data_IF_553453820897
#
_entry.id   IF_553453820897
#
_cell.length_a   1.000
_cell.length_b   1.000
_cell.length_c   1.000
_cell.angle_alpha   90.00
_cell.angle_beta   90.00
_cell.angle_gamma   90.00
#
_symmetry.space_group_name_H-M   'P 1'
#
loop_
_entity.id
_entity.type
_entity.pdbx_description
1 polymer ?
#
# COMPACT_ATOMS: atom_id res chain seq x y z
N UNK A 1 11.93 9.53 -10.39
CA UNK A 1 12.87 8.64 -11.32
C UNK A 1 11.59 7.41 -12.08
N UNK A 2 12.06 6.85 -12.66
CA UNK A 2 11.58 5.72 -13.61
C UNK A 2 12.32 4.09 -12.85
N UNK A 3 11.65 2.90 -12.62
CA UNK A 3 12.63 1.86 -12.78
C UNK A 3 11.87 0.88 -13.51
N UNK A 4 12.53 0.17 -14.15
CA UNK A 4 11.96 -1.37 -14.85
C UNK A 4 12.36 -2.57 -14.30
N UNK A 5 12.20 -3.41 -14.17
CA UNK A 5 12.46 -4.69 -13.38
C UNK A 5 11.71 -5.74 -14.56
N UNK A 6 12.32 -6.76 -14.82
CA UNK A 6 11.51 -8.18 -15.31
C UNK A 6 11.17 -9.45 -14.34
N UNK A 7 9.95 -9.32 -14.70
CA UNK A 7 9.36 -10.55 -14.11
C UNK A 7 9.59 -11.94 -14.30
N UNK A 8 8.99 -12.83 -13.45
CA UNK A 8 9.65 -14.52 -13.58
C UNK A 8 8.67 -15.19 -15.24
N UNK A 9 7.74 -14.50 -15.51
CA UNK A 9 6.57 -14.66 -16.77
C UNK A 9 7.33 -13.86 -18.01
N UNK A 10 8.31 -13.28 -17.52
CA UNK A 10 9.29 -12.56 -18.54
C UNK A 10 8.25 -11.27 -19.37
N UNK A 11 7.68 -10.64 -18.06
CA UNK A 11 7.08 -9.42 -18.07
C UNK A 11 7.54 -8.24 -17.46
N UNK A 12 8.03 -6.74 -17.84
CA UNK A 12 7.89 -5.84 -17.69
C UNK A 12 7.46 -5.53 -16.20
N UNK A 13 7.92 -4.85 -15.12
CA UNK A 13 7.08 -4.47 -14.14
C UNK A 13 7.56 -2.66 -13.85
N UNK A 14 6.94 -1.66 -14.55
CA UNK A 14 7.16 -0.45 -14.52
C UNK A 14 6.84 0.47 -13.40
N UNK A 15 7.67 1.67 -12.75
CA UNK A 15 6.82 2.21 -11.59
C UNK A 15 7.93 3.36 -11.62
N UNK A 16 7.12 4.34 -10.78
CA UNK A 16 8.13 5.22 -10.10
C UNK A 16 8.41 5.15 -8.88
N UNK A 17 9.91 5.66 -8.79
CA UNK A 17 10.40 5.80 -7.81
C UNK A 17 11.27 7.20 -7.15
N UNK A 18 10.39 7.95 -5.87
CA UNK A 18 10.56 8.59 -5.39
C UNK A 18 11.60 8.97 -4.30
N UNK A 19 13.04 9.45 -4.97
CA UNK A 19 14.37 8.86 -4.25
C UNK A 19 14.63 10.34 -3.30
N UNK A 20 14.49 9.82 -1.85
CA UNK A 20 15.09 10.94 -0.71
C UNK A 20 16.47 11.43 -1.20
N UNK A 21 16.42 13.16 -0.94
CA UNK A 21 17.27 14.02 -1.40
C UNK A 21 18.79 13.60 -0.62
N UNK A 22 20.04 13.49 -0.87
CA UNK A 22 20.69 13.18 -0.45
C UNK A 22 21.32 13.71 0.70
N UNK A 23 21.73 12.98 2.07
CA UNK A 23 22.13 13.22 3.31
C UNK A 23 21.34 12.83 4.50
N UNK A 24 19.88 12.48 4.08
CA UNK A 24 19.39 11.46 4.82
C UNK A 24 20.15 10.17 5.42
N UNK A 25 20.19 10.11 6.75
CA UNK A 25 19.85 8.64 7.45
C UNK A 25 19.31 7.56 6.67
N UNK A 26 20.04 6.05 6.43
CA UNK A 26 18.92 5.46 6.01
C UNK A 26 17.25 4.74 6.22
N UNK A 27 16.40 5.72 6.09
CA UNK A 27 15.04 5.66 6.26
C UNK A 27 14.33 4.10 5.73
N UNK A 28 12.82 3.95 6.02
CA UNK A 28 12.04 2.97 5.44
C UNK A 28 11.60 3.07 3.94
N UNK A 29 11.62 2.19 3.54
CA UNK A 29 11.05 2.26 1.69
C UNK A 29 9.52 2.30 1.96
N UNK A 30 8.56 3.08 1.80
CA UNK A 30 7.66 3.09 1.35
C UNK A 30 6.91 2.25 -0.30
N UNK A 31 6.10 0.87 -0.19
CA UNK A 31 5.45 0.75 -1.20
C UNK A 31 3.96 1.19 -1.41
N UNK A 32 3.79 2.10 -2.40
CA UNK A 32 2.54 2.12 -2.64
C UNK A 32 1.60 1.81 -3.89
N UNK A 33 0.69 1.14 -3.99
CA UNK A 33 -0.34 0.32 -4.02
C UNK A 33 -1.40 0.70 -4.86
N UNK A 34 -1.65 1.16 -5.93
CA UNK A 34 -3.29 1.91 -6.68
C UNK A 34 -3.88 1.12 -6.86
N UNK A 35 -5.36 1.66 -6.68
CA UNK A 35 -6.65 0.68 -7.09
C UNK A 35 -6.96 0.13 -8.52
N UNK A 36 -7.43 -0.81 -8.80
CA UNK A 36 -7.73 -1.79 -9.97
C UNK A 36 -8.03 -0.75 -11.31
N UNK A 37 -7.13 -1.08 -12.18
CA UNK A 37 -7.48 0.17 -12.96
C UNK A 37 -7.33 1.90 -13.31
N UNK A 38 -7.46 2.18 -12.21
CA UNK A 38 -6.35 4.02 -11.76
C UNK A 38 -4.96 3.57 -12.52
N UNK A 39 -4.31 4.61 -12.75
CA UNK A 39 -2.80 4.61 -12.70
C UNK A 39 -2.19 4.78 -11.69
N UNK A 40 -0.90 4.19 -11.78
CA UNK A 40 0.01 4.10 -10.82
C UNK A 40 0.43 5.86 -10.29
N UNK A 41 0.29 6.47 -10.93
CA UNK A 41 0.55 7.92 -10.53
C UNK A 41 -0.45 8.61 -9.83
N UNK A 42 -1.68 8.26 -9.21
CA UNK A 42 -2.75 8.55 -8.49
C UNK A 42 -2.49 8.51 -7.11
N UNK A 43 -1.12 7.97 -6.71
CA UNK A 43 -0.66 7.76 -5.48
C UNK A 43 0.61 8.70 -5.31
N UNK A 44 0.86 9.37 -6.28
CA UNK A 44 1.74 10.55 -6.56
C UNK A 44 2.06 11.41 -5.74
N UNK A 45 0.96 12.05 -4.86
CA UNK A 45 0.76 13.39 -3.69
C UNK A 45 1.07 11.97 -2.88
N UNK A 46 0.82 10.93 -2.15
CA UNK A 46 1.30 10.46 -1.32
C UNK A 46 2.23 10.15 -1.03
N UNK A 47 2.95 9.67 -2.55
CA UNK A 47 4.74 9.68 -2.67
C UNK A 47 5.41 10.93 -2.35
N UNK A 48 4.64 12.20 -3.04
CA UNK A 48 5.76 13.01 -2.58
C UNK A 48 5.46 13.28 -1.28
N UNK A 49 4.79 13.19 -0.14
CA UNK A 49 4.79 13.57 1.08
C UNK A 49 5.48 12.32 1.94
N UNK A 50 5.24 11.58 1.57
CA UNK A 50 6.47 10.32 1.97
C UNK A 50 7.95 10.73 1.74
N UNK A 51 7.71 11.37 0.60
CA UNK A 51 9.27 11.41 -0.04
C UNK A 51 10.45 12.69 0.67
N UNK A 52 9.21 13.98 1.22
CA UNK A 52 9.48 14.89 1.67
C UNK A 52 9.83 14.49 3.66
N UNK A 53 8.72 13.59 3.83
CA UNK A 53 9.34 12.42 5.46
C UNK A 53 10.61 12.15 4.78
N UNK A 54 11.38 12.14 3.71
CA UNK A 54 12.66 10.78 3.89
C UNK A 54 12.34 9.60 3.76
N UNK A 55 11.18 9.55 3.32
CA UNK A 55 10.94 7.61 2.57
C UNK A 55 10.98 7.80 1.44
N UNK A 56 11.83 7.01 1.01
CA UNK A 56 11.94 5.87 -0.39
C UNK A 56 10.89 5.29 -0.88
N UNK A 57 10.63 5.94 -1.57
CA UNK A 57 9.03 5.74 -2.08
C UNK A 57 9.18 5.21 -3.87
N UNK A 58 8.19 3.48 -3.84
CA UNK A 58 8.04 2.61 -4.97
C UNK A 58 6.46 2.89 -5.52
N UNK A 59 5.97 3.00 -6.18
CA UNK A 59 4.56 3.19 -6.55
C UNK A 59 5.09 2.40 -8.36
N UNK A 60 4.38 1.06 -8.05
CA UNK A 60 4.41 0.20 -8.87
C UNK A 60 3.50 0.68 -10.22
N UNK A 61 3.24 -0.06 -11.49
CA UNK A 61 2.33 0.26 -12.41
C UNK A 61 1.21 -1.17 -12.13
N UNK A 62 0.50 -1.45 -11.83
CA UNK A 62 -0.16 -2.91 -11.42
C UNK A 62 -1.17 -3.15 -12.31
N UNK A 63 -2.01 -2.01 -13.13
CA UNK A 63 -2.65 -1.78 -14.10
C UNK A 63 -2.61 -2.89 -14.65
N UNK A 64 -1.59 -3.62 -15.17
CA UNK A 64 -1.23 -4.68 -16.36
C UNK A 64 -2.04 -6.48 -16.51
N UNK A 65 -2.09 -6.42 -14.83
CA UNK A 65 -1.96 -7.81 -14.30
C UNK A 65 -1.25 -8.66 -14.07
N UNK A 66 0.11 -8.06 -13.71
CA UNK A 66 1.73 -7.98 -14.41
C UNK A 66 2.04 -7.91 -15.57
N UNK A 67 1.53 -7.81 -16.52
CA UNK A 67 1.89 -7.59 -17.87
C UNK A 67 1.73 -5.60 -17.58
N UNK A 68 2.82 -4.96 -17.55
CA UNK A 68 3.14 -3.48 -17.75
C UNK A 68 3.22 -3.12 -19.33
N UNK A 69 2.52 -2.63 -19.69
CA UNK A 69 2.28 -1.79 -21.18
C UNK A 69 3.05 -0.72 -21.48
N UNK A 70 4.42 -0.74 -21.79
CA UNK A 70 5.08 0.12 -22.57
C UNK A 70 3.41 0.72 -23.25
N UNK A 71 3.45 2.31 -23.20
CA UNK A 71 2.40 3.35 -23.61
C UNK A 71 0.71 2.43 -23.58
N UNK A 72 0.17 2.76 -23.24
CA UNK A 72 -1.51 3.15 -23.85
C UNK A 72 -1.58 4.39 -23.19
N UNK A 73 -1.52 5.53 -24.34
CA UNK A 73 -1.85 6.75 -23.96
C UNK A 73 -3.68 6.65 -24.72
N UNK A 74 -4.54 6.27 -23.82
CA UNK A 74 -6.00 5.82 -23.74
C UNK A 74 -6.80 5.45 -22.64
N UNK A 75 -7.91 5.26 -22.85
CA UNK A 75 -8.68 4.72 -21.62
C UNK A 75 -8.41 3.51 -21.51
N UNK A 76 -8.25 2.93 -20.51
CA UNK A 76 -8.00 1.70 -19.42
C UNK A 76 -9.17 0.82 -19.73
N UNK A 77 -9.51 -0.16 -20.12
CA UNK A 77 -10.52 -0.78 -20.35
C UNK A 77 -10.46 -1.13 -18.69
N UNK A 78 -12.04 -1.42 -17.92
CA UNK A 78 -12.43 -1.74 -16.57
C UNK A 78 -11.51 -3.12 -16.49
N UNK A 79 -10.16 -3.11 -15.88
CA UNK A 79 -9.85 -4.40 -15.91
C UNK A 79 -10.42 -5.11 -14.53
N UNK A 80 -10.55 -6.50 -15.40
CA UNK A 80 -11.09 -7.57 -14.19
C UNK A 80 -10.76 -7.25 -12.84
N UNK A 81 -12.00 -8.01 -11.79
CA UNK A 81 -11.51 -8.05 -10.40
C UNK A 81 -9.76 -8.64 -10.13
N UNK A 82 -9.06 -8.17 -8.83
CA UNK A 82 -7.79 -8.84 -8.36
C UNK A 82 -8.80 -9.67 -7.72
N UNK A 83 -9.26 -10.96 -8.18
CA UNK A 83 -9.38 -12.10 -7.71
C UNK A 83 -8.04 -13.14 -8.04
N UNK A 84 -8.59 -14.70 -6.76
CA UNK A 84 -7.67 -15.35 -6.33
C UNK A 84 -6.10 -15.25 -7.34
N UNK A 85 -6.57 -16.14 -8.64
CA UNK A 85 -5.42 -15.99 -9.61
C UNK A 85 -4.73 -14.80 -9.97
N UNK A 86 -5.63 -14.00 -10.41
CA UNK A 86 -5.06 -12.33 -10.63
C UNK A 86 -4.17 -11.84 -9.32
N UNK A 87 -4.73 -11.56 -8.30
CA UNK A 87 -4.00 -11.33 -6.90
C UNK A 87 -2.35 -12.32 -7.08
N UNK A 88 -2.69 -13.34 -7.38
CA UNK A 88 -1.70 -14.01 -6.99
C UNK A 88 -0.46 -13.40 -7.98
N UNK A 89 -0.57 -13.26 -9.29
CA UNK A 89 0.08 -12.80 -10.39
C UNK A 89 0.98 -11.78 -10.27
N UNK A 90 0.25 -10.76 -9.11
CA UNK A 90 0.63 -9.44 -8.62
C UNK A 90 1.45 -9.46 -7.54
N UNK A 91 0.96 -10.51 -6.73
CA UNK A 91 2.20 -10.82 -5.50
C UNK A 91 3.22 -11.18 -6.28
N UNK A 92 3.46 -11.67 -7.21
CA UNK A 92 4.42 -12.74 -8.02
C UNK A 92 5.81 -11.34 -8.70
N UNK A 93 5.04 -10.65 -9.13
CA UNK A 93 5.36 -9.24 -9.90
C UNK A 93 5.75 -8.35 -8.39
N UNK A 94 5.58 -7.96 -7.01
CA UNK A 94 5.85 -7.56 -6.06
C UNK A 94 7.11 -8.11 -5.54
N UNK A 95 6.88 -9.83 -5.39
CA UNK A 95 8.64 -10.63 -5.63
C UNK A 95 9.71 -10.19 -6.15
N UNK A 96 9.46 -9.81 -7.52
CA UNK A 96 10.28 -9.15 -8.83
C UNK A 96 10.71 -8.28 -8.02
N UNK A 97 10.18 -7.27 -7.66
CA UNK A 97 9.99 -5.70 -6.84
C UNK A 97 10.86 -5.87 -6.02
N UNK A 98 10.74 -6.84 -4.85
CA UNK A 98 11.58 -6.91 -3.33
C UNK A 98 12.55 -7.65 -3.68
N UNK A 99 12.90 -8.44 -5.05
CA UNK A 99 14.33 -9.14 -5.19
C UNK A 99 15.15 -7.84 -5.81
N UNK A 100 14.74 -7.31 -6.82
CA UNK A 100 15.30 -5.65 -7.79
C UNK A 100 15.79 -4.74 -6.30
N UNK A 101 15.07 -4.46 -5.24
CA UNK A 101 15.16 -3.70 -4.18
C UNK A 101 16.63 -4.36 -2.79
N UNK A 102 16.14 -5.79 -2.74
CA UNK A 102 17.27 -6.46 -1.54
C UNK A 102 19.05 -6.56 -2.67
N UNK A 103 18.74 -6.36 -4.00
CA UNK A 103 20.08 -6.27 -4.65
C UNK A 103 20.64 -4.72 -4.60
N UNK A 104 19.86 -3.59 -4.67
CA UNK A 104 20.54 -1.95 -4.49
C UNK A 104 21.02 -1.57 -3.48
N UNK A 105 22.10 -1.38 -3.66
CA UNK A 105 23.26 -0.82 -2.46
C UNK A 105 22.72 0.52 -1.72
N UNK A 106 22.67 0.62 -0.65
CA UNK A 106 21.70 1.55 0.37
C UNK A 106 20.42 1.08 0.44
N UNK A 107 19.54 -0.25 -0.07
CA UNK A 107 17.87 -0.19 -0.06
C UNK A 107 17.73 -1.58 0.65
N UNK A 108 18.80 -2.36 0.48
CA UNK A 108 18.76 -3.44 1.04
C UNK A 108 18.89 -3.69 2.49
N UNK A 109 17.89 -4.73 3.21
CA UNK A 109 17.50 -4.76 4.75
C UNK A 109 16.80 -4.03 5.35
N UNK A 110 16.51 -2.56 4.37
CA UNK A 110 15.59 -1.90 5.17
C UNK A 110 14.60 -2.16 5.73
N UNK A 111 13.28 -1.50 6.33
CA UNK A 111 11.73 -1.76 6.66
C UNK A 111 11.53 -1.01 6.04
N UNK A 112 9.71 -1.85 5.66
CA UNK A 112 8.94 -1.13 4.31
C UNK A 112 7.75 -0.53 5.49
N UNK A 113 7.41 0.59 4.65
CA UNK A 113 5.92 0.28 4.87
C UNK A 113 5.18 0.15 3.18
N UNK A 114 3.52 0.25 3.72
CA UNK A 114 2.73 -0.25 2.79
C UNK A 114 1.87 0.80 2.95
N UNK A 115 1.00 1.22 1.68
CA UNK A 115 0.04 1.64 1.25
C UNK A 115 -0.44 1.16 0.11
N UNK A 116 -2.00 0.94 0.50
CA UNK A 116 -2.49 0.54 -0.66
C UNK A 116 -4.46 1.36 -0.60
N UNK A 117 -4.61 1.55 -2.05
CA UNK A 117 -6.32 1.70 -2.21
C UNK A 117 -6.82 0.70 -3.05
N UNK A 118 -8.20 0.79 -2.70
CA UNK A 118 -9.24 0.14 -2.64
C UNK A 118 -9.03 -1.82 -3.10
N UNK A 119 -9.08 -2.00 -4.32
CA UNK A 119 -9.04 -3.78 -4.53
C UNK A 119 -7.47 -3.77 -3.89
N UNK A 120 -6.50 -2.64 -4.01
CA UNK A 120 -5.08 -3.65 -3.60
C UNK A 120 -5.00 -3.55 -2.26
N UNK A 121 -5.99 -3.05 -1.37
CA UNK A 121 -5.48 -3.70 0.34
C UNK A 121 -5.90 -4.80 0.47
N UNK A 122 -6.52 -5.98 -0.64
CA UNK A 122 -6.25 -7.19 -0.36
C UNK A 122 -5.08 -7.87 -1.02
N UNK A 123 -4.60 -7.03 -1.75
CA UNK A 123 -3.01 -7.55 -1.95
C UNK A 123 -1.78 -7.32 -0.91
N UNK A 124 -2.90 -6.23 -0.55
CA UNK A 124 -1.72 -5.86 0.63
C UNK A 124 -1.90 -6.61 2.12
N UNK A 125 -2.84 -6.90 2.35
CA UNK A 125 -2.58 -8.16 3.60
C UNK A 125 -2.46 -9.38 3.33
N UNK A 126 -2.16 -9.90 1.79
CA UNK A 126 -1.87 -11.01 1.64
C UNK A 126 0.09 -11.15 1.82
N UNK A 127 0.30 -9.35 1.54
CA UNK A 127 1.78 -9.14 1.68
C UNK A 127 2.29 -9.29 3.05
N UNK A 128 1.29 -8.65 3.91
CA UNK A 128 1.58 -8.55 5.61
C UNK A 128 1.22 -9.66 6.15
N UNK A 129 0.05 -10.72 5.52
CA UNK A 129 0.00 -12.08 6.28
C UNK A 129 1.50 -13.34 5.56
N UNK A 130 1.99 -12.88 4.61
CA UNK A 130 2.77 -13.46 3.51
C UNK A 130 4.77 -13.50 4.20
N UNK A 131 5.34 -14.30 3.60
CA UNK A 131 6.55 -14.99 3.93
C UNK A 131 7.44 -13.71 4.08
N UNK A 132 7.16 -12.43 3.38
CA UNK A 132 8.08 -11.64 3.70
C UNK A 132 6.97 -10.61 4.71
N UNK A 133 5.68 -10.83 5.83
CA UNK A 133 5.27 -9.88 6.10
C UNK A 133 6.32 -9.22 7.39
N UNK A 134 6.86 -9.95 7.70
CA UNK A 134 8.18 -9.81 9.29
C UNK A 134 8.79 -8.33 8.40
N UNK A 135 8.91 -8.17 7.50
CA UNK A 135 9.82 -6.78 6.67
C UNK A 135 8.84 -5.38 6.93
N UNK A 136 8.27 -5.26 6.64
CA UNK A 136 6.74 -4.38 6.98
C UNK A 136 6.81 -3.88 8.32
N UNK A 137 6.83 -2.61 9.11
CA UNK A 137 6.60 -1.96 10.18
C UNK A 137 5.26 -1.78 10.14
N UNK A 138 4.29 -1.50 9.20
CA UNK A 138 3.04 -1.39 8.96
C UNK A 138 2.37 -0.74 7.96
N UNK A 139 0.70 -0.69 7.66
CA UNK A 139 0.42 -0.69 6.69
C UNK A 139 -0.69 0.31 6.33
N UNK A 140 -0.79 1.01 5.87
CA UNK A 140 -2.31 2.24 5.88
C UNK A 140 -2.99 2.15 4.50
N UNK A 141 -3.89 1.60 4.56
CA UNK A 141 -5.40 1.09 3.62
C UNK A 141 -5.90 2.04 3.47
N UNK A 142 -5.81 2.87 2.40
CA UNK A 142 -7.36 3.78 1.75
C UNK A 142 -8.46 3.02 0.92
N UNK A 143 -9.61 3.45 1.82
CA UNK A 143 -10.89 3.01 0.73
C UNK A 143 -11.04 1.30 0.96
N UNK A 144 -10.44 0.75 1.54
CA UNK A 144 -10.47 -0.74 1.92
C UNK A 144 -11.71 -1.11 0.95
N UNK A 145 -11.89 -1.95 0.04
CA UNK A 145 -12.78 -3.02 -0.40
C UNK A 145 -12.78 -4.12 0.17
N UNK A 146 -14.01 -5.01 0.56
CA UNK A 146 -13.89 -6.57 1.32
C UNK A 146 -13.83 -7.79 0.10
N UNK A 147 -12.80 -8.17 -0.13
CA UNK A 147 -13.06 -9.54 -0.87
C UNK A 147 -13.36 -10.71 0.13
N UNK A 148 -13.74 -12.09 -0.22
CA UNK A 148 -14.39 -12.81 0.64
C UNK A 148 -13.58 -13.80 1.71
N UNK A 149 -12.09 -13.19 1.73
CA UNK A 149 -10.95 -13.77 1.87
C UNK A 149 -10.07 -12.65 3.39
N UNK A 150 -10.96 -10.85 3.29
CA UNK A 150 -10.47 -10.72 4.37
C UNK A 150 -10.31 -10.32 5.46
N UNK A 151 -10.77 -11.22 6.15
CA UNK A 151 -10.87 -11.36 7.44
C UNK A 151 -9.96 -12.39 7.80
N UNK A 152 -10.02 -13.35 7.19
CA UNK A 152 -8.72 -14.51 7.98
C UNK A 152 -7.57 -14.07 7.29
N UNK A 153 -6.80 -13.02 6.17
CA UNK A 153 -6.13 -12.42 5.96
C UNK A 153 -5.58 -11.41 6.50
N UNK A 154 -6.56 -10.45 8.01
CA UNK A 154 -6.38 -9.72 8.22
C UNK A 154 -5.58 -10.51 9.55
N UNK A 155 -6.51 -11.18 10.07
CA UNK A 155 -5.95 -11.97 11.34
C UNK A 155 -4.40 -12.40 11.41
N UNK A 156 -4.23 -12.83 10.35
CA UNK A 156 -2.53 -13.20 10.43
C UNK A 156 -1.75 -12.07 9.41
N UNK A 157 -2.29 -11.23 9.55
CA UNK A 157 -1.27 -10.13 9.42
C UNK A 157 -0.45 -9.45 11.34
N UNK A 158 0.54 -9.92 11.58
CA UNK A 158 0.53 -9.31 12.83
C UNK A 158 1.46 -7.72 12.88
N UNK A 159 1.55 -7.22 11.23
CA UNK A 159 1.60 -5.64 12.05
C UNK A 159 0.49 -4.69 11.99
N UNK A 160 0.84 -3.36 12.34
CA UNK A 160 -0.17 -2.74 12.77
C UNK A 160 -0.79 -1.93 11.24
N UNK A 161 -2.13 -2.22 10.95
CA UNK A 161 -3.00 -1.85 10.12
C UNK A 161 -3.42 -0.46 10.66
N UNK A 162 -3.48 0.69 9.69
CA UNK A 162 -4.01 2.01 9.80
C UNK A 162 -5.08 1.85 8.77
N UNK A 163 -6.63 2.36 8.68
CA UNK A 163 -7.46 2.24 7.81
C UNK A 163 -8.36 3.71 7.64
N UNK A 164 -8.24 4.42 5.96
CA UNK A 164 -8.20 5.54 6.25
C UNK A 164 -9.65 5.40 5.20
N UNK A 165 -10.87 6.02 5.32
CA UNK A 165 -12.01 5.89 5.03
C UNK A 165 -12.64 7.02 4.56
N UNK A 166 -13.75 7.26 3.65
CA UNK A 166 -14.39 8.39 3.48
C UNK A 166 -15.75 7.92 3.78
N UNK A 167 -16.48 9.04 4.82
CA UNK A 167 -17.91 8.55 5.43
C UNK A 167 -19.07 8.37 4.06
N UNK A 168 -18.98 8.59 2.76
CA UNK A 168 -19.72 9.13 1.94
C UNK A 168 -19.48 7.12 1.11
N UNK A 169 -18.33 6.81 1.95
CA UNK A 169 -18.39 5.40 1.20
C UNK A 169 -18.77 4.24 2.29
N UNK A 170 -20.00 3.68 1.70
CA UNK A 170 -20.67 2.35 2.74
C UNK A 170 -19.93 1.41 2.76
N UNK A 171 -19.32 0.85 1.46
CA UNK A 171 -18.74 -0.52 0.74
C UNK A 171 -17.18 -0.33 1.52
N UNK A 172 -16.14 0.63 1.35
CA UNK A 172 -15.26 0.64 2.54
C UNK A 172 -15.41 0.90 3.74
N UNK A 173 -16.20 1.44 4.23
CA UNK A 173 -16.66 1.85 5.54
C UNK A 173 -16.85 0.66 6.61
N UNK A 174 -17.83 -0.52 5.60
CA UNK A 174 -18.31 -1.27 5.93
C UNK A 174 -17.15 -2.47 6.19
N UNK A 175 -16.11 -2.62 5.04
CA UNK A 175 -15.04 -3.29 4.89
C UNK A 175 -14.36 -3.31 6.31
N UNK A 176 -13.65 -1.75 6.35
CA UNK A 176 -13.03 -1.16 7.39
C UNK A 176 -13.37 -1.64 8.74
N UNK A 177 -14.41 -1.90 9.46
CA UNK A 177 -15.29 -2.10 10.43
C UNK A 177 -14.79 -3.84 10.50
N UNK A 178 -15.05 -4.46 9.56
CA UNK A 178 -14.79 -5.88 9.42
C UNK A 178 -13.10 -6.32 9.72
N UNK A 179 -12.19 -5.14 8.65
CA UNK A 179 -10.64 -5.48 9.19
C UNK A 179 -10.75 -5.46 10.56
N UNK A 180 -10.99 -3.90 11.50
CA UNK A 180 -10.89 -3.49 12.65
C UNK A 180 -11.37 -4.57 13.87
N UNK A 181 -12.50 -5.34 13.40
CA UNK A 181 -13.06 -6.52 14.51
C UNK A 181 -12.36 -7.69 14.18
N UNK A 182 -11.45 -7.89 12.50
CA UNK A 182 -10.97 -9.13 12.53
C UNK A 182 -9.09 -9.40 13.41
N UNK A 183 -8.81 -8.35 13.76
CA UNK A 183 -7.31 -7.83 14.00
C UNK A 183 -7.15 -8.39 15.83
N UNK A 184 -6.21 -8.93 16.18
CA UNK A 184 -6.20 -8.93 17.36
C UNK A 184 -4.95 -7.84 17.96
N UNK A 185 -6.22 -7.17 18.88
CA UNK A 185 -5.77 -6.09 19.80
C UNK A 185 -6.93 -5.08 19.74
N UNK A 186 -7.25 -4.11 21.11
CA UNK A 186 -8.25 -2.64 21.04
C UNK A 186 -7.86 -2.01 19.50
N UNK A 187 -9.27 -2.33 18.83
CA UNK A 187 -8.90 -1.30 18.00
C UNK A 187 -8.91 0.11 18.24
N UNK A 188 -8.24 1.09 18.10
CA UNK A 188 -8.41 2.75 18.36
C UNK A 188 -8.41 3.33 17.08
N UNK A 189 -10.14 4.04 18.18
CA UNK A 189 -10.49 4.93 16.58
C UNK A 189 -10.24 6.19 16.72
N UNK A 190 -9.31 6.54 15.98
CA UNK A 190 -8.54 7.71 15.36
C UNK A 190 -10.02 8.70 15.04
N UNK A 191 -9.35 10.15 15.54
CA UNK A 191 -10.82 10.56 15.07
C UNK A 191 -11.16 11.19 13.68
N UNK A 192 -12.20 11.31 13.49
CA UNK A 192 -12.94 11.59 12.34
C UNK A 192 -11.97 13.39 11.62
N UNK A 193 -11.64 13.08 10.62
CA UNK A 193 -10.88 14.20 10.46
C UNK A 193 -11.61 15.13 9.07
N UNK A 194 -11.55 16.32 9.69
CA UNK A 194 -12.84 17.53 9.14
C UNK A 194 -11.88 17.70 7.70
N UNK A 195 -11.67 17.23 6.68
CA UNK A 195 -11.12 17.27 5.59
C UNK A 195 -12.07 17.83 4.98
N UNK A 196 -12.28 19.10 4.32
CA UNK A 196 -13.39 20.53 3.73
C UNK A 196 -14.39 20.16 3.01
N UNK A 197 -14.76 18.75 2.32
CA UNK A 197 -15.50 18.43 1.63
C UNK A 197 -16.02 17.10 2.17
N UNK A 198 -15.13 16.21 2.70
CA UNK A 198 -15.30 14.86 3.18
C UNK A 198 -15.44 14.53 4.31
N UNK A 199 -15.99 13.97 5.33
CA UNK A 199 -15.26 13.35 6.53
C UNK A 199 -14.50 12.29 6.27
N UNK A 200 -13.38 12.30 6.78
CA UNK A 200 -12.83 11.06 6.51
C UNK A 200 -12.19 10.19 7.88
N UNK A 201 -12.51 8.54 8.25
CA UNK A 201 -12.45 8.36 9.23
C UNK A 201 -11.08 7.43 9.69
N UNK A 202 -10.64 7.55 10.69
CA UNK A 202 -9.02 6.63 10.72
C UNK A 202 -9.85 5.44 11.50
N UNK A 203 -9.02 4.19 11.85
CA UNK A 203 -9.05 3.18 12.54
C UNK A 203 -7.62 2.73 12.49
N UNK A 204 -6.67 2.51 13.42
CA UNK A 204 -6.19 2.14 14.10
C UNK A 204 -6.48 0.42 14.50
N UNK A 205 -5.76 -0.95 13.78
CA UNK A 205 -5.84 -1.99 14.31
C UNK A 205 -5.16 -2.28 15.82
N UNK A 206 -4.01 -1.92 15.57
CA UNK A 206 -3.20 -2.76 16.81
C UNK A 206 -2.04 -1.07 17.48
N UNK A 207 -1.86 -1.19 18.88
CA UNK A 207 -1.81 -0.27 19.36
C UNK A 207 0.00 0.58 19.17
N UNK A 208 0.80 0.13 18.23
CA UNK A 208 1.91 0.63 18.23
C UNK A 208 2.03 0.98 16.60
N UNK A 209 2.60 2.26 16.20
CA UNK A 209 2.36 2.28 14.80
C UNK A 209 3.69 3.09 14.38
N UNK A 210 4.03 3.20 13.16
CA UNK A 210 5.84 3.68 13.46
C UNK A 210 5.80 5.01 12.38
N UNK A 211 6.09 5.76 13.05
CA UNK A 211 5.98 6.13 14.54
C UNK A 211 5.56 7.81 15.16
N UNK A 212 4.45 7.57 15.12
CA UNK A 212 3.36 6.70 14.79
C UNK A 212 2.47 7.03 13.85
N UNK A 213 2.81 6.38 12.75
CA UNK A 213 2.90 6.42 11.25
C UNK A 213 2.91 7.62 10.54
N UNK A 214 3.92 8.02 10.95
CA UNK A 214 5.17 8.92 10.64
C UNK A 214 4.26 10.25 11.18
N UNK A 215 4.13 10.37 12.65
CA UNK A 215 3.08 11.31 12.77
C UNK A 215 2.13 12.21 11.96
N UNK A 216 1.07 10.71 11.77
CA UNK A 216 -0.32 11.17 10.77
C UNK A 216 0.36 11.75 9.82
N UNK A 217 1.63 11.68 8.99
CA UNK A 217 2.06 12.15 7.32
C UNK A 217 2.62 13.63 7.89
N UNK A 218 2.36 13.81 8.85
CA UNK A 218 2.92 15.75 9.11
C UNK A 218 2.09 16.38 8.65
N UNK A 219 0.72 16.53 9.57
CA UNK A 219 0.12 17.95 9.86
C UNK A 219 -0.49 17.77 11.89
N UNK A 220 0.66 17.49 12.16
CA UNK A 220 1.09 16.76 13.56
C UNK A 220 0.38 17.06 14.85
N UNK A 221 -0.60 16.78 15.50
CA UNK A 221 -0.21 16.22 16.88
C UNK A 221 -1.50 15.60 17.42
N UNK A 222 -1.43 14.93 18.59
CA UNK A 222 -0.04 14.44 19.63
C UNK A 222 0.31 12.50 18.85
#
# INVERSE_FOLDING_TARGET
>A
MRFQIWTADSLALVGGYLRTPSGAQPRPIALLLHDRGVAGGSLASLGGTFQALGVEVLLPDLRGEGQSRVSVAGPVPPAPRWDGPARALLARDLEALFAFVDQQPGLAGRPWLLAAEGEATALALELLAGPRGGRFAGALLLSPLAPADLDSQAARAPQPVLLAVCDQDAESLAAARALAAAQPGPARRLERLDCRSRGAWLLAARPALPAEFLRWLAGEQP
#
